data_IF_474679342103
#
_entry.id   IF_474679342103
#
_cell.length_a   1.000
_cell.length_b   1.000
_cell.length_c   1.000
_cell.angle_alpha   90.00
_cell.angle_beta   90.00
_cell.angle_gamma   90.00
#
_symmetry.space_group_name_H-M   'P 1'
#
loop_
_entity.id
_entity.type
_entity.pdbx_description
1 polymer ?
#
# COMPACT_ATOMS: atom_id res chain seq x y z
N UNK A 1 59.13 45.58 22.02
CA UNK A 1 58.08 44.60 22.75
C UNK A 1 57.34 44.45 21.48
N UNK A 2 57.05 43.44 20.73
CA UNK A 2 56.27 43.31 20.11
C UNK A 2 54.80 42.06 20.57
N UNK A 3 53.87 42.32 20.51
CA UNK A 3 52.52 41.68 20.91
C UNK A 3 52.82 39.83 20.44
N UNK A 4 52.23 38.95 20.92
CA UNK A 4 52.31 37.57 20.58
C UNK A 4 51.26 37.43 19.34
N UNK A 5 51.28 36.38 17.96
CA UNK A 5 50.97 36.04 17.32
C UNK A 5 49.78 35.27 17.38
N UNK A 6 48.18 36.10 17.05
CA UNK A 6 46.65 35.57 17.47
C UNK A 6 46.33 33.99 17.05
N UNK A 7 46.86 33.16 17.52
CA UNK A 7 46.30 31.75 16.93
C UNK A 7 44.69 31.44 17.46
N UNK A 8 43.96 32.08 16.24
CA UNK A 8 42.57 31.33 15.85
C UNK A 8 42.33 30.87 14.65
N UNK A 9 42.32 29.64 14.63
CA UNK A 9 41.65 28.46 13.98
C UNK A 9 41.23 27.22 14.98
N UNK A 10 39.82 27.56 14.98
CA UNK A 10 38.70 27.01 15.27
C UNK A 10 38.73 26.13 14.24
N UNK A 11 39.86 24.97 14.47
CA UNK A 11 39.02 24.07 13.45
C UNK A 11 37.82 23.02 13.67
N UNK A 12 36.57 23.92 12.77
CA UNK A 12 35.44 23.56 12.99
C UNK A 12 35.75 21.88 12.80
N UNK A 13 35.59 20.67 13.79
CA UNK A 13 35.57 19.36 13.45
C UNK A 13 35.06 19.04 12.29
N UNK A 14 35.66 18.21 11.20
CA UNK A 14 34.95 17.72 10.07
C UNK A 14 34.50 16.55 10.50
N UNK A 15 33.29 16.73 10.80
CA UNK A 15 32.32 15.86 11.12
C UNK A 15 32.31 14.90 9.61
N UNK A 16 33.20 14.00 9.34
CA UNK A 16 33.23 12.91 8.26
C UNK A 16 31.79 12.30 8.16
N UNK A 17 31.06 12.56 7.09
CA UNK A 17 29.57 12.22 6.58
C UNK A 17 29.72 10.57 7.17
N UNK A 18 29.01 9.62 7.99
CA UNK A 18 29.13 8.23 8.52
C UNK A 18 27.63 7.79 7.90
N UNK A 19 27.99 6.59 7.29
CA UNK A 19 26.66 6.01 7.22
C UNK A 19 24.98 6.30 7.62
N UNK A 20 25.43 6.03 9.27
CA UNK A 20 24.95 6.83 10.50
C UNK A 20 23.99 8.06 10.00
N UNK A 21 24.74 9.27 9.91
CA UNK A 21 24.51 10.61 9.49
C UNK A 21 23.80 10.73 8.22
N UNK A 22 24.17 9.80 7.31
CA UNK A 22 23.33 10.32 5.93
C UNK A 22 21.72 9.14 6.43
N UNK A 23 21.71 8.10 6.96
CA UNK A 23 20.54 7.66 7.38
C UNK A 23 19.91 8.18 8.30
N UNK A 24 19.78 8.92 9.16
CA UNK A 24 19.35 10.30 10.19
C UNK A 24 18.61 10.91 9.44
N UNK A 25 19.86 11.93 8.07
CA UNK A 25 19.43 12.61 7.68
C UNK A 25 18.15 12.35 6.50
N UNK A 26 18.30 11.10 6.05
CA UNK A 26 17.40 10.30 5.02
C UNK A 26 15.83 9.98 6.19
N UNK A 27 16.03 9.78 7.28
CA UNK A 27 14.44 9.41 8.19
C UNK A 27 13.95 11.12 8.46
N UNK A 28 14.81 12.29 9.00
CA UNK A 28 14.53 13.41 9.12
C UNK A 28 13.51 14.29 7.76
N UNK A 29 14.17 13.80 6.57
CA UNK A 29 13.62 14.44 5.21
C UNK A 29 11.91 14.00 4.97
N UNK A 30 11.93 12.65 5.21
CA UNK A 30 10.96 11.78 5.06
C UNK A 30 9.97 11.98 6.13
N UNK A 31 10.21 12.19 7.13
CA UNK A 31 9.31 12.07 8.22
C UNK A 31 8.64 14.18 8.41
N UNK A 32 9.95 15.30 7.95
CA UNK A 32 9.50 16.38 7.51
C UNK A 32 9.83 16.86 5.90
N UNK A 33 9.21 16.24 5.16
CA UNK A 33 9.24 16.66 3.92
C UNK A 33 9.28 18.10 3.90
N UNK A 34 10.39 18.47 3.41
CA UNK A 34 10.61 20.06 2.92
C UNK A 34 10.27 20.47 1.56
N UNK A 35 9.75 19.01 0.94
CA UNK A 35 9.51 19.41 -0.68
C UNK A 35 7.79 18.62 -0.47
N UNK A 36 7.25 19.71 -0.97
CA UNK A 36 5.76 20.11 -0.64
C UNK A 36 4.82 18.54 -0.74
N UNK A 37 3.62 18.48 -0.37
CA UNK A 37 2.65 17.27 -0.38
C UNK A 37 2.60 16.97 -1.86
N UNK A 38 2.58 15.45 -1.58
CA UNK A 38 2.39 14.50 -2.90
C UNK A 38 1.12 15.26 -3.57
N UNK A 39 1.11 15.48 -4.81
CA UNK A 39 -0.36 15.84 -5.47
C UNK A 39 -1.51 14.97 -5.26
N UNK A 40 -2.70 15.16 -4.91
CA UNK A 40 -4.00 14.99 -4.93
C UNK A 40 -4.17 14.20 -6.34
N UNK A 41 -5.08 13.20 -6.06
CA UNK A 41 -5.26 12.42 -7.66
C UNK A 41 -6.79 13.18 -7.65
N UNK A 42 -6.82 13.31 -9.51
CA UNK A 42 -8.21 13.84 -10.38
C UNK A 42 -9.20 13.05 -9.50
N UNK A 43 -9.62 12.29 -9.12
CA UNK A 43 -10.47 11.70 -8.24
C UNK A 43 -10.00 10.55 -7.22
N UNK A 44 -10.87 10.10 -6.13
CA UNK A 44 -10.83 9.35 -5.01
C UNK A 44 -10.06 7.91 -5.93
N UNK A 45 -8.42 7.47 -5.49
CA UNK A 45 -8.40 5.96 -6.03
C UNK A 45 -9.25 4.90 -5.19
N UNK A 46 -9.70 3.62 -5.56
CA UNK A 46 -9.54 2.85 -5.05
C UNK A 46 -8.85 1.67 -5.92
N UNK A 47 -8.31 0.94 -4.89
CA UNK A 47 -7.10 0.47 -5.58
C UNK A 47 -7.10 -1.17 -4.71
N UNK A 48 -7.90 -2.51 -4.82
CA UNK A 48 -7.54 -3.74 -4.63
C UNK A 48 -5.92 -3.74 -5.02
N UNK A 49 -5.34 -4.71 -3.67
CA UNK A 49 -3.72 -4.98 -3.41
C UNK A 49 -4.52 -6.93 -3.64
N UNK A 50 -4.37 -7.38 -4.86
CA UNK A 50 -3.95 -8.68 -5.33
C UNK A 50 -3.36 -9.43 -5.97
N UNK A 51 -2.99 -10.61 -5.52
CA UNK A 51 -2.23 -11.95 -6.20
C UNK A 51 -2.43 -13.14 -5.46
N UNK A 52 -2.86 -13.97 -6.00
CA UNK A 52 -2.95 -15.56 -5.62
C UNK A 52 -1.99 -16.09 -5.45
N UNK A 53 -1.13 -15.83 -5.47
CA UNK A 53 0.80 -16.43 -4.65
C UNK A 53 0.64 -15.48 -3.00
N UNK A 54 0.72 -16.61 -1.83
CA UNK A 54 1.09 -16.22 -0.64
C UNK A 54 2.65 -15.55 -0.51
N UNK A 55 2.76 -14.40 0.47
CA UNK A 55 4.36 -13.95 0.65
C UNK A 55 4.90 -13.22 -0.49
N UNK A 56 3.98 -12.76 -0.88
CA UNK A 56 4.25 -11.90 -2.53
C UNK A 56 4.27 -9.97 -2.01
N UNK A 57 4.13 -9.85 -0.76
CA UNK A 57 4.43 -8.53 -0.55
C UNK A 57 3.01 -7.87 -0.39
N UNK A 58 2.08 -8.26 -0.24
CA UNK A 58 0.09 -7.91 -0.85
C UNK A 58 0.14 -6.79 0.44
N UNK A 59 -0.08 -7.10 1.55
CA UNK A 59 0.12 -6.30 2.59
C UNK A 59 1.08 -5.83 2.94
N UNK A 60 2.56 -6.10 2.83
CA UNK A 60 3.23 -5.00 3.06
C UNK A 60 3.16 -4.03 2.21
N UNK A 61 2.93 -4.22 1.07
CA UNK A 61 2.82 -3.08 -0.15
C UNK A 61 1.62 -2.05 0.47
N UNK A 62 0.53 -2.83 0.66
CA UNK A 62 -0.69 -2.33 1.14
C UNK A 62 -0.51 -0.94 2.01
N UNK A 63 0.09 -1.83 3.23
CA UNK A 63 0.46 -0.53 4.78
C UNK A 63 1.74 0.43 4.15
N UNK A 64 2.90 -0.10 3.64
CA UNK A 64 3.74 0.90 3.30
C UNK A 64 3.04 2.20 2.24
N UNK A 65 2.69 1.92 1.02
CA UNK A 65 2.28 2.31 0.31
C UNK A 65 1.16 3.81 1.09
N UNK A 66 0.67 2.94 1.74
CA UNK A 66 -1.09 4.00 2.65
C UNK A 66 -0.13 5.04 3.46
N UNK A 67 1.08 4.69 4.20
CA UNK A 67 1.28 5.12 4.96
C UNK A 67 2.39 6.57 4.60
N UNK A 68 3.26 5.78 3.48
CA UNK A 68 3.92 6.70 2.86
C UNK A 68 3.06 8.11 1.61
N UNK A 69 1.87 7.54 1.12
CA UNK A 69 1.05 8.42 0.99
C UNK A 69 0.96 9.60 2.05
N UNK A 70 0.50 8.59 2.70
CA UNK A 70 -0.01 9.50 4.45
C UNK A 70 0.81 10.68 4.70
N UNK A 71 2.03 10.11 5.04
CA UNK A 71 2.92 11.39 5.73
C UNK A 71 3.52 11.85 4.82
N UNK A 72 2.81 11.94 3.39
CA UNK A 72 3.03 13.47 2.26
C UNK A 72 1.79 14.22 2.19
N UNK A 73 0.82 14.19 3.31
CA UNK A 73 -0.47 14.95 3.42
C UNK A 73 -1.09 14.85 2.33
N UNK A 74 -1.43 13.21 2.05
CA UNK A 74 -2.80 12.55 1.27
C UNK A 74 -3.49 11.61 2.31
N UNK A 75 -4.62 11.98 1.78
CA UNK A 75 -5.42 10.87 2.79
C UNK A 75 -5.63 9.42 2.82
N UNK A 76 -5.38 8.48 3.37
CA UNK A 76 -5.10 7.09 3.14
C UNK A 76 -6.23 5.61 3.92
N UNK A 77 -6.79 5.58 3.28
CA UNK A 77 -7.76 4.06 4.06
C UNK A 77 -6.95 2.96 3.42
N UNK A 78 -6.63 2.21 5.04
CA UNK A 78 -6.72 0.63 4.07
C UNK A 78 -7.59 0.16 4.59
N UNK A 79 -8.50 -0.98 3.87
CA UNK A 79 -9.23 -2.36 4.30
C UNK A 79 -8.83 -3.50 4.24
N UNK A 80 -8.70 -4.24 5.48
CA UNK A 80 -8.04 -5.15 5.69
C UNK A 80 -8.96 -6.64 5.45
N UNK A 81 -9.22 -7.19 3.90
CA UNK A 81 -9.89 -8.10 3.76
C UNK A 81 -9.37 -9.08 4.19
N UNK A 82 -8.12 -9.39 4.61
CA UNK A 82 -7.40 -10.45 4.86
C UNK A 82 -7.72 -11.20 6.05
N UNK A 83 -8.51 -12.46 6.44
CA UNK A 83 -8.74 -13.08 7.71
C UNK A 83 -7.42 -13.41 8.93
N UNK A 84 -6.77 -13.07 8.37
CA UNK A 84 -4.92 -13.38 9.05
C UNK A 84 -5.26 -11.68 9.55
N UNK A 85 -5.68 -10.69 9.50
CA UNK A 85 -5.17 -9.86 9.78
C UNK A 85 -4.16 -8.81 9.96
N UNK A 86 -3.14 -9.08 9.07
CA UNK A 86 -1.94 -8.78 8.79
C UNK A 86 -1.61 -7.42 8.45
N UNK A 87 -2.89 -6.70 8.29
CA UNK A 87 -2.71 -4.87 7.35
C UNK A 87 -2.77 -4.49 8.89
N UNK A 88 -3.97 -4.68 9.57
CA UNK A 88 -4.33 -4.35 10.81
C UNK A 88 -3.42 -4.37 11.57
N UNK A 89 -2.73 -5.65 12.05
CA UNK A 89 -1.44 -5.36 12.83
C UNK A 89 -0.25 -4.77 12.34
N UNK A 90 0.08 -4.68 11.49
CA UNK A 90 1.30 -3.63 10.81
C UNK A 90 0.83 -2.05 10.68
N UNK A 91 -0.77 -1.98 11.09
CA UNK A 91 -0.99 -0.45 11.33
C UNK A 91 -1.31 -0.30 12.72
N UNK A 92 -1.28 -1.01 13.52
CA UNK A 92 -1.50 -1.68 15.45
C UNK A 92 -2.80 -0.62 15.54
N UNK A 93 -3.83 -1.17 15.05
CA UNK A 93 -4.84 -0.87 15.03
C UNK A 93 -5.66 -1.84 16.34
N UNK A 94 -6.64 -1.94 16.91
CA UNK A 94 -7.21 -2.79 17.48
C UNK A 94 -8.18 -3.98 16.09
N UNK A 95 -7.92 -5.26 16.62
CA UNK A 95 -8.54 -6.37 15.69
C UNK A 95 -8.75 -7.03 16.53
N UNK A 96 -9.05 -7.28 17.77
CA UNK A 96 -9.53 -8.15 18.64
C UNK A 96 -11.10 -8.42 17.89
N UNK A 97 -11.45 -9.88 18.47
CA UNK A 97 -12.75 -10.39 18.17
C UNK A 97 -13.82 -9.59 19.25
N UNK A 98 -15.07 -8.71 18.36
CA UNK A 98 -15.70 -7.79 18.71
C UNK A 98 -15.79 -6.42 19.09
N UNK A 99 -14.50 -6.52 18.35
CA UNK A 99 -13.85 -4.93 17.48
C UNK A 99 -14.66 -4.69 15.96
N UNK A 100 -15.47 -3.43 15.98
CA UNK A 100 -15.98 -3.31 14.58
C UNK A 100 -14.93 -2.92 13.89
N UNK A 101 -14.96 -4.16 12.76
CA UNK A 101 -14.03 -4.71 11.31
C UNK A 101 -14.80 -4.84 10.04
N UNK A 102 -14.64 -4.66 9.21
CA UNK A 102 -14.69 -5.82 7.89
C UNK A 102 -15.84 -6.50 7.67
N UNK A 103 -15.74 -7.41 8.90
CA UNK A 103 -17.19 -8.25 8.63
C UNK A 103 -18.13 -8.19 9.38
N UNK A 104 -18.77 -7.01 10.46
CA UNK A 104 -19.74 -6.34 10.81
C UNK A 104 -19.92 -5.56 9.30
N UNK A 105 -18.85 -4.84 8.77
CA UNK A 105 -19.29 -4.25 7.35
C UNK A 105 -19.94 -5.03 6.32
N UNK A 106 -19.37 -5.82 6.11
CA UNK A 106 -19.63 -6.83 5.31
C UNK A 106 -21.08 -7.22 5.19
N UNK A 107 -21.41 -7.46 6.21
CA UNK A 107 -23.00 -8.45 6.90
C UNK A 107 -23.85 -7.18 6.76
N UNK A 108 -22.99 -6.04 6.91
CA UNK A 108 -24.23 -5.01 7.01
C UNK A 108 -25.18 -4.28 8.51
N UNK A 109 -24.21 -4.77 9.50
CA UNK A 109 -24.23 -4.34 11.07
C UNK A 109 -23.89 -2.91 11.14
N UNK A 110 -22.73 -2.32 10.88
CA UNK A 110 -21.97 -1.49 10.80
C UNK A 110 -21.78 -0.35 9.75
N UNK A 111 -21.28 0.95 9.44
CA UNK A 111 -21.10 1.18 8.42
C UNK A 111 -19.29 1.19 8.17
N UNK A 112 -18.95 1.37 7.10
CA UNK A 112 -17.59 1.60 6.75
C UNK A 112 -16.76 2.79 7.94
N UNK A 113 -17.33 3.96 8.41
CA UNK A 113 -17.08 4.67 8.71
C UNK A 113 -16.57 4.58 10.43
N UNK A 114 -17.95 4.10 10.76
CA UNK A 114 -18.13 3.65 12.33
C UNK A 114 -16.54 2.37 12.46
N UNK A 115 -16.53 1.28 11.35
CA UNK A 115 -15.38 0.68 11.34
C UNK A 115 -14.39 1.20 11.70
N UNK A 116 -13.65 2.53 10.57
CA UNK A 116 -12.86 2.86 10.65
C UNK A 116 -12.02 3.41 11.62
N UNK A 117 -10.31 2.85 12.03
CA UNK A 117 -10.01 3.40 13.13
C UNK A 117 -8.83 4.34 12.40
N UNK A 118 -8.72 5.57 13.33
CA UNK A 118 -7.25 6.15 12.96
C UNK A 118 -6.06 5.92 13.27
N UNK A 119 -4.72 5.65 12.83
CA UNK A 119 -3.75 5.25 12.86
C UNK A 119 -2.74 5.96 13.97
N UNK A 120 -1.72 5.58 15.04
CA UNK A 120 -0.72 6.41 15.51
C UNK A 120 0.34 6.43 14.46
N UNK A 121 0.65 5.79 13.14
CA UNK A 121 1.56 6.38 12.57
C UNK A 121 1.25 7.36 12.09
N UNK A 122 0.43 8.04 11.23
CA UNK A 122 -0.15 8.99 11.03
C UNK A 122 -1.51 10.04 11.09
N UNK A 123 -1.51 10.96 11.49
CA UNK A 123 -3.35 11.42 11.44
C UNK A 123 -3.92 11.36 9.94
N UNK A 124 -3.32 11.54 8.68
CA UNK A 124 -4.29 10.96 7.54
C UNK A 124 -4.25 9.21 7.23
N UNK A 125 -3.59 8.24 8.31
CA UNK A 125 -3.86 7.22 7.92
C UNK A 125 -5.13 6.76 8.62
N UNK A 126 -6.11 5.79 8.06
CA UNK A 126 -6.86 5.44 8.59
C UNK A 126 -6.80 4.09 8.47
N UNK A 127 -7.69 2.97 8.87
CA UNK A 127 -7.97 1.19 8.73
C UNK A 127 -9.11 0.87 9.70
N UNK A 128 -9.63 0.25 8.21
CA UNK A 128 -10.94 -0.71 9.29
C UNK A 128 -9.94 -2.16 9.14
N UNK A 129 -9.96 -2.83 10.26
CA UNK A 129 -9.40 -3.79 10.75
C UNK A 129 -10.36 -5.29 10.12
N UNK A 130 -9.55 -5.87 10.06
CA UNK A 130 -9.86 -7.66 9.67
C UNK A 130 -9.71 -8.22 11.10
N UNK A 131 -11.01 -8.69 11.65
CA UNK A 131 -10.69 -9.54 13.07
C UNK A 131 -10.68 -11.13 12.46
N UNK A 132 -10.49 -12.12 13.37
CA UNK A 132 -10.88 -13.12 13.15
C UNK A 132 -12.44 -13.64 12.95
N UNK A 133 -13.05 -13.09 13.14
CA UNK A 133 -14.65 -13.33 12.65
C UNK A 133 -14.86 -12.76 11.51
N UNK A 134 -14.09 -12.45 10.76
CA UNK A 134 -13.96 -12.24 9.05
C UNK A 134 -13.80 -13.67 8.42
N UNK A 135 -13.31 -14.62 9.08
CA UNK A 135 -12.80 -16.18 8.44
C UNK A 135 -14.48 -16.76 8.52
N UNK A 136 -15.47 -16.39 9.21
CA UNK A 136 -16.56 -16.96 8.37
C UNK A 136 -17.94 -15.92 7.89
N UNK A 137 -17.29 -14.82 7.32
CA UNK A 137 -17.57 -14.34 6.39
C UNK A 137 -17.87 -14.86 5.16
N UNK A 138 -17.31 -15.66 4.55
CA UNK A 138 -17.10 -16.24 3.11
C UNK A 138 -18.26 -17.69 3.47
N UNK A 139 -18.79 -17.52 4.49
CA UNK A 139 -20.24 -18.80 4.52
C UNK A 139 -21.43 -17.89 4.69
N UNK A 140 -21.50 -16.87 5.29
CA UNK A 140 -22.38 -16.03 5.99
C UNK A 140 -22.93 -15.37 4.46
N UNK A 141 -21.67 -14.82 3.59
CA UNK A 141 -22.00 -14.09 2.31
C UNK A 141 -22.91 -15.07 1.36
N UNK A 142 -22.45 -16.46 1.59
CA UNK A 142 -23.19 -17.18 0.50
C UNK A 142 -24.87 -16.96 0.27
N UNK A 143 -25.35 -16.87 1.34
CA UNK A 143 -26.86 -16.57 1.72
C UNK A 143 -26.98 -15.11 1.32
N UNK A 144 -26.44 -14.14 0.93
CA UNK A 144 -27.03 -13.03 1.16
C UNK A 144 -27.26 -12.67 -0.43
N UNK A 145 -27.90 -11.45 -0.54
CA UNK A 145 -28.13 -10.93 -2.60
C UNK A 145 -27.25 -10.24 -2.19
N UNK A 146 -26.89 -9.87 -3.15
CA UNK A 146 -25.82 -9.19 -4.14
C UNK A 146 -24.42 -9.58 -3.41
N UNK A 147 -24.09 -10.99 -2.81
CA UNK A 147 -22.93 -10.91 -1.77
C UNK A 147 -21.52 -10.62 -2.62
N UNK A 148 -21.50 -10.88 -3.82
CA UNK A 148 -20.60 -10.25 -4.62
C UNK A 148 -20.21 -8.56 -4.63
N UNK A 149 -21.09 -7.98 -4.12
CA UNK A 149 -20.78 -6.38 -4.06
C UNK A 149 -21.41 -5.91 -2.79
N UNK A 150 -20.80 -6.64 -1.79
CA UNK A 150 -21.41 -5.89 -0.52
C UNK A 150 -20.31 -4.76 0.08
N UNK A 151 -18.84 -4.85 -0.37
CA UNK A 151 -18.05 -3.95 -0.29
C UNK A 151 -18.21 -2.58 -0.96
N UNK A 152 -18.56 -3.39 -2.01
CA UNK A 152 -18.97 -1.83 -3.44
C UNK A 152 -20.15 -1.21 -2.92
N UNK A 153 -21.01 -1.63 -1.88
CA UNK A 153 -22.14 -0.86 -1.44
C UNK A 153 -21.45 -0.60 -0.08
N UNK A 154 -20.61 -0.74 0.77
CA UNK A 154 -19.97 -0.54 1.73
C UNK A 154 -19.30 0.79 2.20
N UNK A 155 -18.37 0.79 0.30
CA UNK A 155 -17.21 1.67 0.20
C UNK A 155 -17.94 2.73 -0.94
N UNK A 156 -19.16 3.29 -0.68
CA UNK A 156 -19.76 3.81 -1.26
C UNK A 156 -19.42 5.42 -1.44
N UNK A 157 -19.63 6.25 -2.51
CA UNK A 157 -18.82 8.16 -2.90
C UNK A 157 -19.37 8.68 -1.40
N UNK A 158 -20.57 8.49 -0.75
CA UNK A 158 -20.79 9.88 0.54
C UNK A 158 -20.44 8.91 1.63
N UNK A 159 -19.93 7.51 2.08
CA UNK A 159 -19.19 6.87 2.91
C UNK A 159 -18.00 7.33 2.90
N UNK A 160 -17.16 7.24 1.75
CA UNK A 160 -15.70 7.44 1.64
C UNK A 160 -15.88 9.43 1.26
N UNK A 161 -16.87 10.13 0.87
CA UNK A 161 -16.59 11.38 1.96
C UNK A 161 -16.46 11.60 2.94
N UNK A 162 -17.51 11.28 3.57
CA UNK A 162 -17.91 11.40 4.66
C UNK A 162 -16.46 11.24 5.71
N UNK A 163 -15.68 9.60 5.62
CA UNK A 163 -14.18 9.79 6.11
C UNK A 163 -13.27 10.81 4.92
N UNK A 164 -13.38 10.86 3.81
CA UNK A 164 -12.96 12.46 3.40
C UNK A 164 -11.66 11.49 2.91
N UNK A 165 -11.36 10.90 2.16
CA UNK A 165 -10.15 10.10 2.04
C UNK A 165 -9.44 10.25 0.44
N UNK A 166 -8.65 10.28 -0.27
CA UNK A 166 -8.36 10.15 -1.53
C UNK A 166 -8.19 8.86 -2.05
N UNK A 167 -7.31 8.38 -1.39
CA UNK A 167 -6.78 7.01 -1.55
C UNK A 167 -7.68 5.57 -0.86
N UNK A 168 -7.99 4.69 -1.57
CA UNK A 168 -8.40 3.25 -0.92
C UNK A 168 -7.81 2.26 -1.29
N UNK A 169 -6.77 1.66 0.13
CA UNK A 169 -6.22 0.48 -0.29
C UNK A 169 -6.60 -0.71 0.36
N UNK A 170 -7.48 -1.92 -0.87
CA UNK A 170 -8.13 -3.24 0.05
C UNK A 170 -7.47 -4.20 -0.08
N UNK A 171 -6.60 -4.80 1.13
CA UNK A 171 -5.36 -5.91 1.21
C UNK A 171 -6.15 -7.18 1.31
N UNK A 172 -6.20 -7.76 -0.18
CA UNK A 172 -6.61 -9.21 -0.36
C UNK A 172 -6.48 -10.39 0.34
N UNK A 173 -6.87 -11.64 0.60
CA UNK A 173 -6.35 -12.66 1.05
C UNK A 173 -5.51 -13.68 -0.32
N UNK A 174 -4.68 -14.56 -0.01
CA UNK A 174 -4.04 -14.93 -1.48
C UNK A 174 -4.73 -16.18 -2.19
N UNK A 175 -6.20 -16.55 -1.44
CA UNK A 175 -7.57 -17.12 -1.93
C UNK A 175 -8.09 -16.01 -3.44
N UNK A 176 -8.77 -16.56 -4.57
CA UNK A 176 -9.82 -16.23 -5.46
C UNK A 176 -11.44 -16.57 -4.97
N UNK A 177 -11.37 -16.13 -3.31
CA UNK A 177 -12.83 -16.56 -2.78
C UNK A 177 -13.34 -15.17 -2.96
N UNK A 178 -14.62 -15.10 -2.13
CA UNK A 178 -16.07 -14.41 -2.44
C UNK A 178 -15.21 -12.60 -2.02
N UNK A 179 -14.36 -12.93 -1.07
CA UNK A 179 -13.81 -11.49 -0.26
C UNK A 179 -12.83 -11.10 -1.62
N UNK A 180 -12.06 -11.94 -2.47
CA UNK A 180 -11.39 -11.40 -3.38
C UNK A 180 -12.15 -10.60 -4.43
N UNK A 181 -13.23 -11.42 -4.84
CA UNK A 181 -13.91 -10.58 -5.84
C UNK A 181 -14.86 -9.44 -5.45
N UNK A 182 -15.31 -9.47 -3.89
CA UNK A 182 -16.03 -7.94 -3.13
C UNK A 182 -14.93 -7.10 -3.73
N UNK A 183 -13.35 -7.14 -3.03
CA UNK A 183 -12.29 -6.14 -3.33
C UNK A 183 -12.70 -5.79 -4.80
N UNK A 184 -12.46 -6.70 -5.85
CA UNK A 184 -12.43 -6.20 -7.10
C UNK A 184 -13.52 -5.88 -7.71
N UNK A 185 -14.49 -5.87 -7.32
CA UNK A 185 -16.09 -5.07 -7.59
C UNK A 185 -15.95 -3.89 -7.16
N UNK A 186 -15.37 -3.58 -5.13
CA UNK A 186 -15.74 -2.46 -4.90
C UNK A 186 -14.75 -1.20 -6.07
N UNK A 187 -13.67 -1.93 -6.33
CA UNK A 187 -12.45 -1.17 -6.78
C UNK A 187 -12.43 -0.54 -8.20
N UNK A 188 -11.88 0.41 -8.85
CA UNK A 188 -11.60 0.55 -10.18
C UNK A 188 -10.09 0.07 -9.79
N UNK A 189 -9.71 -0.37 -9.65
CA UNK A 189 -8.11 -0.12 -9.77
C UNK A 189 -7.58 -1.72 -9.13
N UNK A 190 -6.61 -2.51 -9.83
CA UNK A 190 -5.75 -3.31 -9.41
C UNK A 190 -4.46 -3.01 -9.43
N UNK A 191 -4.06 -3.47 -7.69
CA UNK A 191 -2.46 -3.23 -7.81
C UNK A 191 -1.91 -4.61 -7.55
N UNK A 192 -0.94 -4.96 -8.57
CA UNK A 192 -0.54 -6.46 -8.33
C UNK A 192 0.93 -6.13 -7.60
N UNK A 193 1.55 -6.78 -6.66
CA UNK A 193 3.01 -7.25 -6.64
C UNK A 193 2.99 -8.65 -6.99
N UNK A 194 4.35 -8.34 -7.50
CA UNK A 194 5.55 -9.28 -8.12
C UNK A 194 6.10 -9.65 -7.47
N UNK A 195 6.45 -10.47 -6.88
CA UNK A 195 8.23 -11.01 -6.18
C UNK A 195 8.53 -11.47 -7.45
N UNK A 196 10.21 -11.00 -7.45
CA UNK A 196 11.33 -10.96 -8.88
C UNK A 196 11.92 -11.82 -8.55
N UNK A 197 10.97 -13.47 -8.44
CA UNK A 197 11.53 -15.09 -8.48
C UNK A 197 11.36 -15.75 -9.78
N UNK A 198 11.75 -16.98 -10.04
CA UNK A 198 11.14 -17.97 -11.06
C UNK A 198 9.55 -18.45 -10.96
N UNK A 199 8.70 -17.96 -10.24
CA UNK A 199 7.38 -18.90 -10.62
C UNK A 199 6.54 -17.13 -10.77
N UNK A 200 7.17 -16.15 -10.34
CA UNK A 200 6.47 -14.94 -10.80
C UNK A 200 5.17 -15.09 -11.34
N UNK A 201 5.90 -15.48 -12.93
CA UNK A 201 4.92 -15.22 -14.21
C UNK A 201 3.62 -16.00 -14.49
N UNK A 202 4.28 -17.26 -14.12
CA UNK A 202 3.32 -18.43 -14.36
C UNK A 202 1.93 -18.40 -13.09
N UNK A 203 2.10 -17.59 -11.88
CA UNK A 203 1.24 -17.24 -11.17
C UNK A 203 -0.26 -15.75 -11.67
N UNK A 204 1.27 -14.97 -12.27
CA UNK A 204 0.21 -13.63 -13.23
C UNK A 204 -1.21 -13.94 -14.06
N UNK A 205 -0.14 -14.56 -15.06
CA UNK A 205 -1.61 -15.19 -16.06
C UNK A 205 -3.30 -15.90 -15.67
N UNK A 206 -2.64 -16.44 -14.24
CA UNK A 206 -4.05 -16.93 -14.01
C UNK A 206 -4.71 -15.93 -12.92
N UNK A 207 -4.38 -14.59 -12.84
CA UNK A 207 -4.48 -13.88 -11.59
C UNK A 207 -5.23 -12.73 -12.88
N UNK A 208 -4.63 -12.53 -13.93
CA UNK A 208 -5.27 -11.72 -14.85
C UNK A 208 -6.29 -12.37 -15.49
N UNK A 209 -6.49 -13.49 -15.89
CA UNK A 209 -7.73 -14.27 -16.28
C UNK A 209 -8.78 -14.00 -15.01
N UNK A 210 -8.84 -13.78 -14.19
CA UNK A 210 -9.88 -13.97 -12.91
C UNK A 210 -10.42 -12.54 -13.03
N UNK A 211 -9.07 -11.35 -13.17
CA UNK A 211 -9.32 -10.18 -13.08
C UNK A 211 -10.43 -9.73 -14.27
N UNK A 212 -10.14 -10.21 -15.75
CA UNK A 212 -10.84 -10.40 -16.95
C UNK A 212 -12.23 -10.71 -16.80
N UNK A 213 -12.40 -11.88 -16.12
CA UNK A 213 -13.55 -12.52 -15.26
C UNK A 213 -14.68 -11.56 -14.68
N UNK A 214 -14.43 -11.39 -13.72
CA UNK A 214 -14.41 -10.18 -13.00
C UNK A 214 -14.97 -8.90 -13.68
N UNK A 215 -14.06 -7.89 -14.51
CA UNK A 215 -14.18 -6.99 -15.45
C UNK A 215 -15.60 -7.26 -16.05
N UNK A 216 -15.80 -8.04 -16.69
CA UNK A 216 -16.80 -8.33 -17.82
C UNK A 216 -18.27 -8.62 -17.14
N UNK A 217 -18.20 -9.35 -15.41
CA UNK A 217 -19.20 -9.78 -15.67
C UNK A 217 -19.75 -9.26 -14.39
N UNK A 218 -19.12 -8.30 -13.69
CA UNK A 218 -19.30 -7.86 -12.07
C UNK A 218 -19.17 -6.28 -12.15
N UNK A 219 -17.71 -6.25 -12.52
CA UNK A 219 -17.50 -4.70 -12.80
C UNK A 219 -16.76 -3.98 -14.02
N UNK A 220 -17.44 -3.25 -14.96
CA UNK A 220 -16.45 -2.91 -16.18
C UNK A 220 -15.63 -2.01 -16.02
N UNK A 221 -15.55 -1.08 -15.54
CA UNK A 221 -14.54 -0.46 -14.69
C UNK A 221 -13.26 -0.52 -14.33
N UNK A 222 -13.18 -1.87 -13.54
CA UNK A 222 -11.70 -2.36 -13.46
C UNK A 222 -10.62 -3.09 -14.40
N UNK A 223 -9.73 -2.35 -13.72
CA UNK A 223 -8.39 -2.64 -14.78
C UNK A 223 -7.33 -2.90 -13.76
N UNK A 224 -6.13 -3.47 -14.39
CA UNK A 224 -4.92 -3.37 -13.33
C UNK A 224 -4.35 -1.83 -14.02
N UNK A 225 -4.17 -1.14 -12.96
CA UNK A 225 -3.31 0.45 -13.31
C UNK A 225 -2.17 0.09 -12.82
N UNK A 226 -1.81 -0.36 -11.91
CA UNK A 226 -0.33 -0.63 -11.71
C UNK A 226 0.25 -1.83 -11.01
N UNK A 227 1.38 -2.37 -11.33
CA UNK A 227 2.59 -3.55 -11.39
C UNK A 227 3.22 -3.16 -10.15
N UNK A 228 3.55 -3.55 -9.20
CA UNK A 228 4.70 -3.04 -8.03
C UNK A 228 5.44 -4.76 -8.30
N UNK A 229 7.16 -4.34 -8.59
CA UNK A 229 7.88 -5.72 -8.06
C UNK A 229 8.26 -5.27 -6.88
N UNK A 230 8.79 -6.85 -6.19
CA UNK A 230 8.38 -6.54 -4.84
C UNK A 230 9.92 -7.62 -4.63
N UNK A 231 10.78 -7.49 -3.13
CA UNK A 231 11.73 -8.62 -3.04
C UNK A 231 13.06 -8.71 -3.83
N UNK A 232 12.53 -7.38 -4.51
CA UNK A 232 14.16 -7.50 -5.77
C UNK A 232 15.74 -7.56 -5.40
N UNK A 233 15.74 -8.16 -5.51
CA UNK A 233 17.68 -8.86 -5.53
C UNK A 233 18.65 -8.90 -6.53
N UNK A 234 19.03 -7.50 -6.38
CA UNK A 234 19.97 -7.09 -7.73
C UNK A 234 21.35 -7.65 -8.13
N UNK A 235 21.47 -8.84 -6.91
CA UNK A 235 22.93 -9.96 -6.95
C UNK A 235 22.35 -10.67 -8.09
N UNK A 236 21.35 -11.36 -8.21
CA UNK A 236 20.97 -12.25 -8.64
C UNK A 236 19.97 -11.55 -10.61
N UNK A 237 20.86 -12.44 -11.61
CA UNK A 237 20.49 -12.37 -12.52
C UNK A 237 19.10 -12.72 -13.13
N UNK A 238 18.05 -13.40 -12.20
CA UNK A 238 16.87 -14.09 -12.15
C UNK A 238 16.24 -12.81 -11.65
N UNK A 239 16.69 -12.01 -11.10
CA UNK A 239 15.04 -10.65 -10.67
C UNK A 239 15.48 -9.67 -11.88
N UNK A 240 16.62 -9.72 -12.49
CA UNK A 240 16.67 -8.69 -14.10
C UNK A 240 15.69 -9.36 -14.76
N UNK A 241 16.15 -10.44 -15.43
CA UNK A 241 15.40 -11.16 -15.99
C UNK A 241 13.42 -11.23 -16.09
N UNK A 242 13.38 -11.08 -14.90
CA UNK A 242 11.90 -11.17 -14.21
C UNK A 242 11.09 -9.45 -14.31
N UNK A 243 12.58 -8.69 -13.71
CA UNK A 243 11.86 -7.21 -13.83
C UNK A 243 12.28 -7.09 -15.67
N UNK A 244 12.76 -7.25 -16.20
CA UNK A 244 12.31 -6.77 -17.87
C UNK A 244 11.67 -7.67 -18.29
N UNK A 245 11.40 -8.80 -18.16
CA UNK A 245 9.29 -9.50 -18.67
C UNK A 245 8.89 -8.55 -18.53
N UNK A 246 8.73 -8.26 -17.01
CA UNK A 246 7.12 -7.63 -16.47
C UNK A 246 7.26 -6.65 -17.09
N UNK A 247 7.79 -5.73 -17.63
CA UNK A 247 8.18 -4.33 -18.04
C UNK A 247 7.84 -4.40 -19.26
N UNK A 248 8.52 -5.12 -20.20
CA UNK A 248 8.38 -5.62 -21.84
C UNK A 248 7.00 -6.18 -22.15
N UNK A 249 6.19 -6.81 -20.74
CA UNK A 249 4.88 -7.40 -21.24
C UNK A 249 3.72 -6.26 -20.67
N UNK A 250 3.89 -5.47 -19.93
CA UNK A 250 2.91 -4.79 -19.15
C UNK A 250 3.54 -2.88 -19.49
N UNK A 251 4.53 -2.37 -19.62
CA UNK A 251 5.05 -0.89 -20.32
C UNK A 251 4.72 -0.10 -19.06
N UNK A 252 3.33 0.32 -19.78
CA UNK A 252 3.86 1.84 -18.35
C UNK A 252 3.19 1.33 -17.17
N UNK A 253 2.04 0.33 -17.03
CA UNK A 253 1.79 0.01 -16.13
C UNK A 253 2.61 -1.04 -14.73
N UNK A 254 3.85 -0.83 -15.11
CA UNK A 254 4.64 -1.50 -13.99
C UNK A 254 5.56 0.03 -13.73
N UNK A 255 5.43 0.08 -12.13
CA UNK A 255 6.13 0.81 -11.66
C UNK A 255 7.74 0.90 -12.17
N UNK A 256 8.26 2.32 -11.72
CA UNK A 256 9.74 2.18 -12.33
C UNK A 256 10.25 1.97 -11.23
N UNK A 257 10.28 2.48 -9.90
CA UNK A 257 10.20 2.06 -8.53
C UNK A 257 10.49 0.69 -8.50
N UNK A 258 11.30 -0.12 -7.93
CA UNK A 258 11.48 -1.54 -7.17
C UNK A 258 11.27 -1.33 -5.77
N UNK A 259 10.72 -2.61 -5.03
CA UNK A 259 10.88 -2.55 -3.79
C UNK A 259 12.34 -3.75 -3.49
N UNK A 260 13.26 -3.31 -2.54
CA UNK A 260 14.44 -4.56 -2.71
C UNK A 260 14.36 -5.25 -1.63
N UNK A 261 14.61 -6.69 -1.23
CA UNK A 261 14.29 -7.79 -0.12
C UNK A 261 15.16 -6.40 1.05
N UNK A 262 14.34 -6.64 1.88
CA UNK A 262 15.09 -5.80 3.41
C UNK A 262 14.28 -6.72 4.54
N UNK A 263 15.48 -6.65 5.33
CA UNK A 263 15.13 -7.34 6.30
C UNK A 263 14.13 -6.69 7.28
N UNK A 264 14.39 -5.00 7.14
CA UNK A 264 13.64 -4.17 8.04
C UNK A 264 12.45 -3.89 7.87
N UNK A 265 11.81 -4.45 6.33
CA UNK A 265 10.81 -4.37 5.90
C UNK A 265 9.68 -5.53 6.21
N UNK A 266 10.68 -6.65 6.49
CA UNK A 266 10.21 -7.95 7.26
C UNK A 266 9.81 -7.67 8.51
N UNK A 267 10.80 -7.31 9.63
CA UNK A 267 10.71 -6.68 10.71
C UNK A 267 9.66 -5.91 11.39
N UNK A 268 9.21 -5.32 10.68
CA UNK A 268 8.22 -3.91 10.85
C UNK A 268 7.09 -4.02 11.66
N UNK A 269 6.37 -5.13 10.66
CA UNK A 269 4.96 -5.92 11.31
C UNK A 269 4.92 -6.55 12.30
N UNK A 270 6.23 -6.77 13.15
CA UNK A 270 6.19 -7.62 14.26
C UNK A 270 6.46 -7.04 15.40
N UNK A 271 6.49 -5.28 15.01
CA UNK A 271 6.47 -3.97 15.71
C UNK A 271 5.14 -3.66 15.77
N UNK A 272 4.29 -4.12 15.32
CA UNK A 272 3.10 -2.89 14.38
C UNK A 272 3.18 -1.92 14.19
N UNK A 273 4.47 -1.74 13.12
CA UNK A 273 5.11 -0.99 12.52
C UNK A 273 4.90 -1.07 11.00
N UNK A 274 4.60 0.07 10.10
CA UNK A 274 5.18 0.06 8.93
C UNK A 274 6.77 0.18 8.30
N UNK A 275 7.18 0.11 7.81
CA UNK A 275 8.47 0.42 7.50
C UNK A 275 9.04 1.75 7.28
N UNK A 276 8.38 2.16 7.46
CA UNK A 276 8.44 3.70 7.82
C UNK A 276 8.59 4.78 8.78
N UNK A 277 7.32 3.83 9.70
CA UNK A 277 7.59 4.18 11.38
C UNK A 277 8.45 3.50 11.60
N UNK A 278 9.11 1.99 11.27
CA UNK A 278 10.49 1.42 12.31
C UNK A 278 11.23 1.84 11.69
N UNK A 279 11.64 2.00 10.75
CA UNK A 279 12.70 2.35 9.92
C UNK A 279 13.42 3.39 8.62
N UNK A 280 12.70 4.70 9.28
CA UNK A 280 12.50 5.96 7.70
C UNK A 280 13.66 5.86 6.65
N UNK A 281 14.78 5.53 7.37
CA UNK A 281 16.15 5.89 6.32
C UNK A 281 16.53 4.84 5.79
N UNK A 282 15.88 3.59 6.21
CA UNK A 282 15.84 2.44 5.66
C UNK A 282 15.93 2.58 3.88
N UNK A 283 16.46 1.71 2.88
CA UNK A 283 15.72 1.15 1.82
C UNK A 283 15.06 1.05 1.45
N UNK A 284 14.15 0.14 1.88
CA UNK A 284 12.76 -0.48 1.75
C UNK A 284 11.81 1.19 1.86
N UNK A 285 12.01 1.90 3.54
CA UNK A 285 11.20 2.94 3.62
C UNK A 285 11.37 3.52 2.14
N UNK A 286 12.40 4.12 1.76
CA UNK A 286 12.99 5.19 0.67
C UNK A 286 11.99 4.78 -0.55
N UNK A 287 12.19 2.97 -1.12
CA UNK A 287 11.58 2.90 -2.22
C UNK A 287 10.17 2.91 -2.17
N UNK A 288 9.02 2.50 -0.65
CA UNK A 288 8.39 2.68 -0.64
C UNK A 288 7.64 4.05 -0.75
N UNK A 289 8.28 5.10 -0.56
CA UNK A 289 8.29 6.37 -0.50
C UNK A 289 8.20 6.78 -2.11
N UNK A 290 8.86 6.40 -2.98
CA UNK A 290 9.64 6.60 -4.16
C UNK A 290 7.98 5.80 -5.20
N UNK A 291 7.62 4.80 -4.55
CA UNK A 291 6.74 3.98 -5.36
C UNK A 291 5.65 4.96 -5.17
N UNK A 292 4.91 5.45 -3.89
CA UNK A 292 4.00 6.01 -3.50
C UNK A 292 4.15 7.54 -4.02
N UNK A 293 5.02 8.25 -4.79
CA UNK A 293 5.18 9.65 -5.31
C UNK A 293 4.86 8.73 -6.87
N UNK A 294 5.24 7.87 -7.37
CA UNK A 294 4.77 7.64 -8.46
C UNK A 294 3.63 7.51 -8.98
N UNK A 295 2.79 6.76 -8.39
CA UNK A 295 1.43 7.07 -7.59
C UNK A 295 0.79 8.05 -7.57
N UNK A 296 0.71 8.63 -7.22
CA UNK A 296 0.57 9.94 -6.96
C UNK A 296 0.04 10.71 -8.08
N UNK A 297 2.08 11.15 -8.71
CA UNK A 297 1.85 11.80 -9.85
C UNK A 297 1.29 11.34 -10.75
N UNK A 298 1.01 9.68 -11.20
CA UNK A 298 -0.25 8.98 -12.39
C UNK A 298 -1.65 9.41 -11.53
N UNK A 299 -2.28 9.14 -10.62
CA UNK A 299 -3.04 9.77 -9.64
C UNK A 299 -3.87 11.13 -10.05
N UNK A 300 -2.90 12.36 -10.53
CA UNK A 300 -2.45 13.71 -10.66
C UNK A 300 -3.33 13.92 -12.16
N UNK A 301 -2.57 12.60 -12.92
CA UNK A 301 -2.70 12.87 -14.39
C UNK A 301 -4.10 12.51 -15.05
N UNK A 302 -4.77 11.30 -14.18
CA UNK A 302 -6.20 11.07 -14.74
C UNK A 302 -6.95 12.28 -15.19
N UNK A 303 -6.81 12.92 -14.27
CA UNK A 303 -7.88 14.50 -14.85
C UNK A 303 -7.91 15.30 -15.96
N UNK A 304 -6.77 14.93 -16.85
CA UNK A 304 -6.20 15.55 -18.04
C UNK A 304 -6.18 15.02 -18.88
N UNK A 305 -7.04 14.00 -19.21
CA UNK A 305 -7.36 12.88 -20.20
C UNK A 305 -8.81 12.80 -20.88
N UNK A 306 -9.70 13.17 -20.17
CA UNK A 306 -11.08 13.57 -19.95
C UNK A 306 -11.75 14.90 -21.29
N UNK A 307 -10.68 15.46 -21.97
CA UNK A 307 -11.47 16.44 -22.64
C UNK A 307 -10.49 16.30 -23.29
N UNK A 308 -11.02 15.63 -24.63
CA UNK A 308 -11.16 15.39 -26.43
C UNK A 308 -11.56 14.20 -27.05
#
# INVERSE_FOLDING_TARGET
MNPPPSDSTETTPDVGWTPIAEEAARAARLLHPKEGELPRPGRRRVLTVANQKGGVGKTTSTVNLAAALAVHGLKTLVVDLDPQGNASTALDVDHRSGTPSIYEVLIGEVTLADAAQPTEQSPNLFCVPATIDLAGAEIELVSMASRESRLKEAISSEILNEIGVDYVFIDCPPSLGLLTVNAMVAAQEVLIPIQCEYYALEGLGQLLSNIELVQQHLNRELHVSTILLTMYDGRTKLADQVTNEVRNHFGDTVLKTVIPRSVKVSEAPGYGQTVLAYDPGSRGAMSYVDAAKEIAERGAQLERGSST
#
